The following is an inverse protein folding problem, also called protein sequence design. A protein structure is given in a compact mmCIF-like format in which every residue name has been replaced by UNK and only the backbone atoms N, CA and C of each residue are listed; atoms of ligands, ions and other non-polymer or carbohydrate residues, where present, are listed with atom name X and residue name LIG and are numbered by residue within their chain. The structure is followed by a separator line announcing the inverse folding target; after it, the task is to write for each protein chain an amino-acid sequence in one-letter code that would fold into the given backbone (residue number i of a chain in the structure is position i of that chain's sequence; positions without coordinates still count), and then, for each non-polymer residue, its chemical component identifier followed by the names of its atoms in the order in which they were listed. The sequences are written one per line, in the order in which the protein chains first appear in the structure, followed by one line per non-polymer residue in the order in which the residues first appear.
data_IF_198961145996
#
_entry.id   IF_198961145996
#
_cell.length_a   1.000
_cell.length_b   1.000
_cell.length_c   1.000
_cell.angle_alpha   90.00
_cell.angle_beta   90.00
_cell.angle_gamma   90.00
#
_symmetry.space_group_name_H-M   'P 1'
#
loop_
_entity.id
_entity.type
_entity.pdbx_description
1 polymer ?
#
# COMPACT_ATOMS: atom_id res chain seq x y z
N UNK A 1 10.88 52.32 -6.21
CA UNK A 1 12.03 51.78 -5.13
C UNK A 1 12.77 50.57 -5.64
N UNK A 2 14.00 50.53 -5.47
CA UNK A 2 14.96 49.66 -5.48
C UNK A 2 15.19 48.62 -4.63
N UNK A 3 14.83 47.54 -4.72
CA UNK A 3 15.48 46.43 -3.68
C UNK A 3 16.46 46.44 -3.38
N UNK A 4 17.29 46.19 -2.27
CA UNK A 4 18.59 46.22 -1.83
C UNK A 4 18.97 44.30 -2.78
N UNK A 5 20.10 44.91 -3.46
CA UNK A 5 20.62 43.60 -4.22
C UNK A 5 21.27 42.55 -3.41
N UNK A 6 21.17 42.81 -1.68
CA UNK A 6 21.88 41.85 -1.23
C UNK A 6 20.60 41.12 -0.50
N UNK A 7 19.53 41.64 -0.01
CA UNK A 7 18.63 41.42 0.04
C UNK A 7 17.93 40.21 -0.50
N UNK A 8 17.94 40.79 -2.05
CA UNK A 8 16.86 40.00 -2.85
C UNK A 8 17.61 38.70 -3.19
N UNK A 9 19.64 38.30 -3.32
CA UNK A 9 20.43 37.47 -2.94
C UNK A 9 19.96 36.61 -1.83
N UNK A 10 19.90 37.25 -0.93
CA UNK A 10 19.08 36.67 0.24
C UNK A 10 18.33 35.66 0.15
N UNK A 11 17.09 36.60 -0.32
CA UNK A 11 15.80 35.88 -0.70
C UNK A 11 15.86 34.46 -1.60
N UNK A 12 16.99 34.92 -3.02
CA UNK A 12 16.96 33.89 -3.80
C UNK A 12 17.47 32.79 -3.04
N UNK A 13 18.65 32.45 -2.32
CA UNK A 13 19.10 31.09 -1.40
C UNK A 13 18.33 30.91 -0.33
N UNK A 14 17.45 31.52 0.18
CA UNK A 14 16.18 30.93 1.12
C UNK A 14 15.48 29.84 -0.20
N UNK A 15 15.03 30.66 -1.30
CA UNK A 15 14.19 29.77 -1.96
C UNK A 15 14.42 28.57 -2.55
N UNK A 16 16.25 28.98 -3.04
CA UNK A 16 16.63 27.78 -3.59
C UNK A 16 16.74 26.70 -2.24
N UNK A 17 16.93 27.06 -0.64
CA UNK A 17 17.06 26.09 0.07
C UNK A 17 15.93 25.56 0.54
N UNK A 18 14.46 26.44 0.50
CA UNK A 18 13.26 25.40 0.47
C UNK A 18 12.67 24.69 -0.98
N UNK A 19 13.12 24.99 -2.03
CA UNK A 19 12.81 24.14 -3.16
C UNK A 19 13.83 22.83 -2.97
N UNK A 20 15.29 22.59 -2.31
CA UNK A 20 15.74 21.55 -2.09
C UNK A 20 15.09 20.72 -1.22
N UNK A 21 14.64 21.10 -0.03
CA UNK A 21 14.03 20.36 1.43
C UNK A 21 12.89 19.90 0.60
N UNK A 22 11.81 20.35 -0.15
CA UNK A 22 11.01 20.28 -0.48
C UNK A 22 11.02 19.01 -1.73
N UNK A 23 12.20 18.98 -2.58
CA UNK A 23 12.22 18.12 -3.51
C UNK A 23 12.73 16.99 -2.62
N UNK A 24 13.29 16.68 -1.65
CA UNK A 24 13.97 15.78 -0.72
C UNK A 24 12.39 15.03 0.00
N UNK A 25 11.95 15.81 0.59
CA UNK A 25 10.69 15.37 1.21
C UNK A 25 10.02 14.86 0.04
N UNK A 26 9.70 15.45 -0.92
CA UNK A 26 8.57 14.92 -2.00
C UNK A 26 9.33 13.15 -2.97
N UNK A 27 10.62 13.13 -2.74
CA UNK A 27 11.11 12.11 -3.18
C UNK A 27 10.72 10.96 -1.71
N UNK A 28 11.00 11.54 -0.76
CA UNK A 28 10.69 10.59 0.47
C UNK A 28 9.18 10.01 0.46
N UNK A 29 8.19 11.28 0.56
CA UNK A 29 6.58 10.90 0.38
C UNK A 29 6.55 9.84 -0.64
N UNK A 30 6.72 10.06 -1.84
CA UNK A 30 6.64 9.33 -2.93
C UNK A 30 7.11 7.77 -2.50
N UNK A 31 8.15 7.40 -1.87
CA UNK A 31 8.79 6.14 -2.23
C UNK A 31 7.77 5.89 -0.89
N UNK A 32 7.62 6.43 0.52
CA UNK A 32 6.53 5.75 1.06
C UNK A 32 5.47 5.40 0.41
N UNK A 33 5.06 6.19 -0.28
CA UNK A 33 3.75 5.74 -0.63
C UNK A 33 3.77 4.54 -1.89
N UNK A 34 4.85 4.50 -2.66
CA UNK A 34 4.96 3.44 -3.46
C UNK A 34 5.00 2.27 -2.85
N UNK A 35 6.16 2.18 -1.79
CA UNK A 35 5.98 1.21 -0.67
C UNK A 35 4.41 1.25 0.11
N UNK A 36 3.65 1.19 0.38
CA UNK A 36 2.75 1.12 0.72
C UNK A 36 1.57 0.69 -0.26
N UNK A 37 1.60 1.07 -1.59
CA UNK A 37 0.72 0.77 -2.45
C UNK A 37 1.41 -1.04 -2.82
N UNK A 38 2.58 -1.30 -2.90
CA UNK A 38 3.08 -2.32 -2.99
C UNK A 38 2.89 -3.48 -1.89
N UNK A 39 2.78 -2.72 -0.74
CA UNK A 39 2.19 -3.97 0.49
C UNK A 39 1.17 -3.99 0.31
N UNK A 40 -0.22 -2.96 -0.48
CA UNK A 40 -1.31 -3.27 -0.38
C UNK A 40 -1.66 -4.41 -1.56
N UNK A 41 -1.10 -4.33 -2.21
CA UNK A 41 -1.28 -5.18 -3.54
C UNK A 41 -0.89 -6.36 -2.77
N UNK A 42 0.26 -6.16 -2.20
CA UNK A 42 0.67 -8.42 -1.58
C UNK A 42 -0.30 -8.52 -0.58
N UNK A 43 -0.68 -7.54 0.08
CA UNK A 43 -1.75 -8.07 1.24
C UNK A 43 -3.20 -8.51 0.45
N UNK A 44 -3.75 -7.78 -0.87
CA UNK A 44 -4.70 -7.92 -1.64
C UNK A 44 -4.62 -9.71 -2.22
N UNK A 45 -3.39 -9.74 -2.79
CA UNK A 45 -2.97 -11.31 -3.34
C UNK A 45 -3.55 -12.17 -2.48
N UNK A 46 -2.57 -12.32 -1.06
CA UNK A 46 -2.74 -12.99 0.41
C UNK A 46 -4.09 -13.20 0.34
N UNK A 47 -4.76 -12.21 0.50
CA UNK A 47 -6.48 -12.14 1.20
C UNK A 47 -7.25 -13.05 0.41
N UNK A 48 -7.10 -12.92 -1.60
CA UNK A 48 -7.53 -13.28 -2.44
C UNK A 48 -7.11 -14.97 -2.24
N UNK A 49 -6.02 -14.97 -1.72
CA UNK A 49 -5.38 -16.64 -1.85
C UNK A 49 -6.43 -16.99 -0.44
N UNK A 50 -6.26 -16.73 0.57
CA UNK A 50 -6.90 -16.98 2.20
C UNK A 50 -8.35 -17.30 1.39
N UNK A 51 -9.29 -16.53 0.81
CA UNK A 51 -10.73 -16.55 0.42
C UNK A 51 -10.93 -17.76 0.01
N UNK A 52 -9.91 -18.14 -1.53
CA UNK A 52 -9.93 -19.49 -2.07
C UNK A 52 -9.68 -20.47 -0.88
N UNK A 53 -9.02 -20.94 -0.11
CA UNK A 53 -8.60 -21.74 0.26
C UNK A 53 -10.26 -21.92 1.16
N UNK A 54 -10.56 -20.88 1.94
CA UNK A 54 -11.94 -21.40 2.71
C UNK A 54 -12.75 -21.37 1.80
N UNK A 55 -13.41 -21.29 0.33
CA UNK A 55 -13.77 -22.29 -0.50
C UNK A 55 -13.75 -23.44 -0.79
N UNK A 56 -12.60 -23.91 -1.18
CA UNK A 56 -12.23 -25.00 -1.31
C UNK A 56 -12.15 -26.30 0.04
N UNK A 57 -12.01 -25.63 1.06
CA UNK A 57 -12.42 -26.32 2.79
C UNK A 57 -13.52 -26.45 2.66
N UNK A 58 -14.72 -25.39 2.37
CA UNK A 58 -15.71 -25.25 2.92
C UNK A 58 -16.61 -26.21 2.43
N UNK A 59 -15.73 -26.39 0.80
CA UNK A 59 -16.73 -27.34 -0.41
C UNK A 59 -15.81 -28.85 0.13
N UNK A 60 -14.96 -29.40 0.44
CA UNK A 60 -14.66 -30.55 1.12
C UNK A 60 -15.44 -30.90 2.48
N UNK A 61 -16.17 -29.73 3.34
CA UNK A 61 -16.78 -30.10 4.43
C UNK A 61 -17.65 -30.71 4.07
N UNK A 62 -18.79 -30.13 3.39
CA UNK A 62 -19.78 -30.08 2.50
C UNK A 62 -19.99 -31.53 2.26
N UNK A 63 -18.92 -32.17 1.43
CA UNK A 63 -19.32 -33.48 0.84
C UNK A 63 -18.63 -33.77 1.92
N UNK A 64 -17.73 -34.17 2.79
CA UNK A 64 -17.72 -35.07 3.81
C UNK A 64 -18.51 -35.42 4.43
N UNK A 65 -19.94 -33.90 5.10
CA UNK A 65 -21.10 -33.90 5.25
C UNK A 65 -22.16 -34.95 4.83
N UNK A 66 -21.91 -34.61 3.38
CA UNK A 66 -22.93 -36.07 2.59
C UNK A 66 -22.73 -37.10 2.59
N UNK A 67 -21.13 -37.55 2.77
CA UNK A 67 -20.82 -39.16 3.01
C UNK A 67 -20.82 -39.45 4.49
N UNK A 68 -21.10 -38.36 5.12
CA UNK A 68 -21.43 -39.01 6.65
C UNK A 68 -22.76 -39.16 6.79
N UNK A 69 -23.60 -38.56 6.11
CA UNK A 69 -25.36 -38.82 6.19
C UNK A 69 -25.71 -39.77 5.45
N UNK A 70 -24.84 -40.07 4.38
CA UNK A 70 -25.14 -41.26 3.79
C UNK A 70 -24.70 -42.38 4.09
N UNK A 71 -23.57 -42.46 5.29
CA UNK A 71 -23.00 -43.93 5.48
C UNK A 71 -24.17 -43.98 6.80
N UNK A 72 -24.68 -42.63 7.59
CA UNK A 72 -25.20 -42.91 8.45
C UNK A 72 -27.17 -43.61 8.07
N UNK A 73 -27.60 -43.44 6.81
CA UNK A 73 -28.74 -43.83 6.40
C UNK A 73 -28.81 -45.11 5.75
N UNK A 74 -27.45 -45.95 5.68
CA UNK A 74 -27.10 -47.51 5.16
C UNK A 74 -27.45 -47.65 6.88
#
# INVERSE_FOLDING_TARGET
MTQDPYAMSQEIVELQTRVAELSVALERVTEQRDNAVDAAESLHQELEASRDRIRTLGGQLDRLRIHLQQGIEL
#
